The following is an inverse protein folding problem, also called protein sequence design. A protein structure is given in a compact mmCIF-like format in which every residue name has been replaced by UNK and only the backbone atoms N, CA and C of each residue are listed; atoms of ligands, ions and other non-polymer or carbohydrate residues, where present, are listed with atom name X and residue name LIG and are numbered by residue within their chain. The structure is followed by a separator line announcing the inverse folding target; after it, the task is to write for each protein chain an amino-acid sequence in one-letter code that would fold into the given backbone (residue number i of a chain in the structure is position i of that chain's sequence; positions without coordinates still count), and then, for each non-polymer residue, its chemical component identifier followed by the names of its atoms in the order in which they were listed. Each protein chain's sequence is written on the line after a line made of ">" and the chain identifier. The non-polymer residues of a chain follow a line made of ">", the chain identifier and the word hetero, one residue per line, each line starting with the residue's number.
data_IF_761100695664
#
_entry.id   IF_761100695664
#
_cell.length_a   1.000
_cell.length_b   1.000
_cell.length_c   1.000
_cell.angle_alpha   90.00
_cell.angle_beta   90.00
_cell.angle_gamma   90.00
#
_symmetry.space_group_name_H-M   'P 1'
#
loop_
_entity.id
_entity.type
_entity.pdbx_description
1 polymer ?
#
# COMPACT_ATOMS: atom_id res chain seq x y z
N UNK A 1 -6.60 -13.34 47.53
CA UNK A 1 -7.69 -13.19 46.91
C UNK A 1 -6.90 -12.90 45.78
N UNK A 2 -6.14 -13.71 44.68
CA UNK A 2 -5.77 -12.84 43.34
C UNK A 2 -6.97 -12.94 42.31
N UNK A 3 -7.22 -11.39 41.59
CA UNK A 3 -8.13 -11.22 40.76
C UNK A 3 -7.11 -10.40 39.61
N UNK A 4 -6.74 -11.33 38.48
CA UNK A 4 -5.54 -10.63 37.56
C UNK A 4 -6.95 -10.44 36.28
N UNK A 5 -6.42 -9.17 35.88
CA UNK A 5 -7.38 -9.23 34.73
C UNK A 5 -6.54 -9.27 33.13
N UNK A 6 -6.85 -10.48 32.51
CA UNK A 6 -5.86 -10.56 31.19
C UNK A 6 -7.05 -9.89 30.51
N UNK A 7 -5.88 -9.39 29.64
CA UNK A 7 -5.90 -8.66 28.04
C UNK A 7 -6.38 -9.20 27.38
N UNK A 8 -7.76 -8.71 26.71
CA UNK A 8 -7.95 -9.41 25.23
C UNK A 8 -7.51 -9.34 24.46
N UNK A 9 -7.31 -10.83 23.65
CA UNK A 9 -6.37 -11.24 22.70
C UNK A 9 -7.66 -10.22 21.61
N UNK A 10 -7.19 -9.16 21.03
CA UNK A 10 -7.90 -8.81 19.45
C UNK A 10 -7.44 -10.02 18.46
N UNK A 11 -8.18 -10.02 17.36
CA UNK A 11 -8.48 -10.63 16.37
C UNK A 11 -7.20 -10.80 16.03
N UNK A 12 -6.31 -12.02 15.91
CA UNK A 12 -5.01 -12.30 15.49
C UNK A 12 -4.86 -12.38 14.11
N UNK A 13 -4.61 -12.10 13.35
CA UNK A 13 -3.73 -11.45 12.19
C UNK A 13 -3.34 -13.22 11.38
N UNK A 14 -4.73 -13.64 10.73
CA UNK A 14 -4.11 -14.71 9.90
C UNK A 14 -2.77 -14.95 9.17
N UNK A 15 -2.14 -16.49 10.14
CA UNK A 15 -0.95 -16.22 9.43
C UNK A 15 -1.14 -17.01 8.11
N UNK A 16 -0.98 -16.53 6.76
CA UNK A 16 -0.81 -17.05 5.38
C UNK A 16 0.93 -16.45 5.57
N UNK A 17 1.65 -17.17 4.63
CA UNK A 17 2.62 -16.69 4.42
C UNK A 17 3.11 -15.72 3.66
N UNK A 18 2.95 -14.11 4.39
CA UNK A 18 2.15 -13.46 3.99
C UNK A 18 2.23 -12.39 3.34
N UNK A 19 2.93 -12.54 2.26
CA UNK A 19 2.82 -10.84 1.69
C UNK A 19 2.17 -9.64 2.02
N UNK A 20 2.35 -8.58 2.47
CA UNK A 20 1.39 -7.01 2.21
C UNK A 20 1.57 -6.73 0.68
N UNK A 21 0.41 -6.34 0.25
CA UNK A 21 -0.25 -5.82 -0.90
C UNK A 21 -0.09 -4.13 -0.75
N UNK A 22 0.82 -3.56 -1.13
CA UNK A 22 1.20 -1.85 -0.59
C UNK A 22 -0.26 -1.34 -1.94
N UNK A 23 -0.71 -1.73 -2.75
CA UNK A 23 -1.68 -1.28 -3.69
C UNK A 23 -2.97 -2.17 -3.22
N UNK A 24 -3.55 -2.36 -2.36
CA UNK A 24 -4.88 -2.90 -1.43
C UNK A 24 -5.72 -2.04 -1.68
N UNK A 25 -7.39 -2.36 -1.31
CA UNK A 25 -8.59 -1.52 -1.68
C UNK A 25 -8.88 -1.42 0.05
N UNK A 26 -10.02 -0.02 0.23
CA UNK A 26 -9.93 0.32 1.14
C UNK A 26 -11.09 -0.87 1.67
N UNK A 27 -10.86 -1.56 2.47
CA UNK A 27 -11.76 -2.77 2.78
C UNK A 27 -11.20 -2.92 4.33
N UNK A 28 -12.35 -3.44 5.94
CA UNK A 28 -11.96 -3.37 7.03
C UNK A 28 -11.05 -4.69 7.46
N UNK A 29 -10.00 -4.01 8.31
CA UNK A 29 -8.81 -4.76 8.49
C UNK A 29 -8.14 -5.07 7.60
N UNK A 30 -7.86 -3.90 7.05
CA UNK A 30 -6.67 -3.40 6.08
C UNK A 30 -5.98 -2.11 6.71
N UNK A 31 -5.06 -1.39 6.20
CA UNK A 31 -4.16 -0.67 6.49
C UNK A 31 -4.23 1.07 5.73
N UNK A 32 -4.57 1.63 6.55
CA UNK A 32 -4.18 3.06 5.64
C UNK A 32 -2.97 3.39 5.54
N UNK A 33 -2.23 3.79 4.61
CA UNK A 33 -0.53 4.02 4.68
C UNK A 33 -0.36 5.43 4.15
N UNK A 34 -1.50 5.97 3.83
CA UNK A 34 -1.60 7.72 3.35
C UNK A 34 -2.26 8.49 2.64
N UNK A 35 -2.15 9.69 2.42
CA UNK A 35 -3.73 10.37 2.45
C UNK A 35 -2.67 10.97 0.93
N UNK A 36 -3.74 10.73 -0.39
CA UNK A 36 -3.71 11.17 -1.62
C UNK A 36 -3.82 13.10 -2.05
N UNK A 37 -2.72 13.68 -1.76
CA UNK A 37 -3.00 15.63 -1.97
C UNK A 37 -3.65 15.85 -3.42
N UNK A 38 -4.10 16.84 -3.20
CA UNK A 38 -4.40 17.83 -4.44
C UNK A 38 -3.08 17.47 -5.80
N UNK A 39 -2.13 17.82 -5.28
CA UNK A 39 -0.83 17.98 -5.78
C UNK A 39 -0.22 16.42 -6.92
N UNK A 40 -1.23 15.51 -6.48
CA UNK A 40 -0.84 13.86 -6.59
C UNK A 40 0.22 13.40 -5.83
N UNK A 41 0.66 14.03 -4.75
CA UNK A 41 1.61 13.27 -3.72
C UNK A 41 0.95 12.87 -2.89
N UNK A 42 1.57 11.75 -2.00
CA UNK A 42 0.90 10.92 -0.71
C UNK A 42 1.44 11.58 0.32
N UNK A 43 1.04 11.55 1.37
CA UNK A 43 1.43 12.45 2.88
C UNK A 43 1.19 10.63 3.66
N UNK A 44 2.48 10.41 3.95
CA UNK A 44 2.58 8.84 5.08
C UNK A 44 1.66 9.01 6.11
N UNK A 45 1.59 8.06 5.86
CA UNK A 45 1.04 7.94 7.87
C UNK A 45 2.11 6.80 8.45
N UNK A 46 2.81 7.87 9.85
CA UNK A 46 2.86 6.61 10.55
C UNK A 46 3.17 7.26 12.25
N UNK A 47 2.31 5.66 12.58
CA UNK A 47 2.17 4.27 12.12
C UNK A 47 1.23 4.69 11.19
N UNK A 48 0.98 3.22 10.44
CA UNK A 48 -0.49 3.03 9.81
C UNK A 48 -1.76 3.30 10.52
N UNK A 49 -2.77 3.32 10.25
CA UNK A 49 -3.82 3.31 10.70
C UNK A 49 -4.90 2.11 10.39
N UNK A 50 -5.52 1.15 10.93
CA UNK A 50 -6.57 0.04 10.84
C UNK A 50 -7.35 0.95 10.32
N UNK A 51 -7.64 -0.09 8.61
CA UNK A 51 -9.13 0.28 8.25
C UNK A 51 -10.63 -0.26 8.82
N UNK A 52 -11.02 0.40 9.51
CA UNK A 52 -12.44 0.12 10.09
C UNK A 52 -13.60 0.31 9.13
N UNK A 53 -14.99 -0.70 9.62
CA UNK A 53 -15.94 -1.20 8.81
C UNK A 53 -16.79 0.34 8.54
N UNK A 54 -16.78 1.44 9.92
CA UNK A 54 -17.30 2.95 9.88
C UNK A 54 -16.31 3.82 8.98
N UNK A 55 -15.04 3.30 8.74
CA UNK A 55 -13.87 4.30 7.78
C UNK A 55 -14.49 3.81 6.46
N UNK A 56 -14.51 2.51 5.98
CA UNK A 56 -15.03 2.23 4.71
C UNK A 56 -16.06 2.15 4.05
N UNK A 57 -16.87 2.18 5.11
CA UNK A 57 -18.24 2.63 4.49
C UNK A 57 -18.44 4.44 4.55
N UNK A 58 -18.12 4.92 5.15
CA UNK A 58 -17.85 6.71 5.04
C UNK A 58 -16.87 7.05 3.77
N UNK A 59 -15.83 6.29 3.61
CA UNK A 59 -15.46 6.81 2.91
C UNK A 59 -15.77 5.96 0.80
N UNK A 60 -16.58 5.00 1.34
CA UNK A 60 -17.28 4.76 0.10
C UNK A 60 -18.69 5.46 0.01
N UNK A 61 -19.18 6.19 0.87
CA UNK A 61 -20.26 7.52 0.71
C UNK A 61 -20.54 8.03 -0.64
N UNK A 62 -21.68 7.98 -1.28
CA UNK A 62 -22.04 8.41 -2.49
C UNK A 62 -21.46 10.26 -3.25
N UNK A 63 -21.14 10.40 -4.26
CA UNK A 63 -21.03 11.76 -4.32
C UNK A 63 -19.35 12.17 -3.92
N UNK A 64 -18.60 10.69 -3.40
CA UNK A 64 -16.92 11.11 -3.07
C UNK A 64 -16.59 9.99 -4.23
N UNK A 65 -15.23 10.85 -4.79
CA UNK A 65 -14.20 9.85 -5.63
C UNK A 65 -14.00 8.37 -5.01
N UNK A 66 -13.91 7.60 -5.34
CA UNK A 66 -13.33 6.08 -4.70
C UNK A 66 -12.22 6.39 -3.93
N UNK A 67 -12.37 5.55 -2.57
CA UNK A 67 -11.61 5.73 -1.56
C UNK A 67 -9.62 5.56 -2.12
N UNK A 68 -9.37 4.77 -3.02
CA UNK A 68 -8.18 4.43 -3.46
C UNK A 68 -7.77 5.36 -4.55
N UNK A 69 -8.53 6.93 -4.37
CA UNK A 69 -8.33 8.08 -5.55
C UNK A 69 -7.47 9.15 -4.37
N UNK A 70 -7.95 8.72 -2.77
CA UNK A 70 -7.70 9.45 -1.80
C UNK A 70 -7.36 8.91 -0.65
N UNK A 71 -6.55 7.95 -0.90
CA UNK A 71 -6.35 6.92 0.13
C UNK A 71 -5.44 5.67 -0.27
N UNK A 72 -4.26 5.99 0.21
CA UNK A 72 -3.47 4.36 0.59
C UNK A 72 -3.39 3.33 1.08
N UNK A 73 -4.36 2.47 0.44
CA UNK A 73 -4.32 1.57 1.52
C UNK A 73 -2.77 0.46 1.46
N UNK A 74 -2.76 -0.87 2.25
CA UNK A 74 -2.14 -1.83 2.18
C UNK A 74 -2.95 -3.11 2.73
N UNK A 75 -2.83 -4.49 2.12
CA UNK A 75 -3.71 -5.64 2.83
C UNK A 75 -3.00 -6.83 2.50
N UNK A 76 -3.35 -7.91 2.52
CA UNK A 76 -2.86 -9.26 2.60
C UNK A 76 -2.64 -9.24 0.76
N UNK A 77 -1.35 -9.99 0.37
CA UNK A 77 -1.55 -10.19 -1.13
C UNK A 77 -1.91 -11.43 -1.26
N UNK A 78 -3.01 -11.30 -2.12
CA UNK A 78 -3.96 -12.83 -2.73
C UNK A 78 -3.41 -13.46 -3.76
N UNK A 79 -2.15 -12.99 -4.22
CA UNK A 79 -1.42 -13.52 -5.26
C UNK A 79 -1.97 -13.88 -6.70
N UNK A 80 -1.64 -15.00 -7.18
CA UNK A 80 -2.89 -15.55 -7.95
C UNK A 80 -4.61 -15.19 -8.55
N UNK A 81 -5.53 -15.24 -7.44
CA UNK A 81 -6.40 -14.35 -7.45
C UNK A 81 -6.53 -13.00 -7.82
N UNK A 82 -5.25 -12.25 -7.59
CA UNK A 82 -4.87 -11.12 -7.85
C UNK A 82 -4.88 -10.56 -9.75
N UNK A 83 -5.45 -9.53 -10.69
CA UNK A 83 -5.46 -9.13 -12.01
C UNK A 83 -3.90 -9.26 -12.25
N UNK A 84 -3.24 -8.56 -11.73
CA UNK A 84 -1.81 -8.09 -11.49
C UNK A 84 -0.88 -9.36 -11.33
N UNK A 85 -1.02 -10.53 -11.03
CA UNK A 85 -0.21 -12.09 -11.03
C UNK A 85 0.33 -12.46 -12.04
N UNK A 86 1.34 -12.67 -12.58
CA UNK A 86 1.30 -13.68 -13.83
C UNK A 86 2.67 -14.25 -13.16
N UNK A 87 3.21 -14.99 -13.83
CA UNK A 87 4.13 -15.94 -13.70
C UNK A 87 4.92 -15.91 -12.59
N UNK A 88 3.92 -15.92 -11.49
CA UNK A 88 4.33 -16.36 -9.97
C UNK A 88 5.04 -15.14 -9.39
N UNK A 89 4.45 -14.15 -9.77
CA UNK A 89 4.98 -12.39 -9.84
C UNK A 89 3.76 -11.69 -9.40
N UNK A 90 3.78 -10.67 -9.19
CA UNK A 90 3.44 -9.32 -8.83
C UNK A 90 3.68 -8.55 -10.25
N UNK A 91 2.67 -8.08 -11.52
CA UNK A 91 3.57 -7.81 -12.84
C UNK A 91 3.63 -6.22 -12.14
N UNK A 92 2.80 -5.38 -11.85
CA UNK A 92 2.36 -4.22 -11.00
C UNK A 92 3.79 -3.73 -10.27
N UNK A 93 3.66 -4.49 -9.62
CA UNK A 93 5.34 -4.55 -8.44
C UNK A 93 6.83 -4.45 -9.38
N UNK A 94 6.75 -5.49 -10.63
CA UNK A 94 8.03 -5.27 -11.61
C UNK A 94 7.74 -3.99 -12.38
N UNK A 95 6.97 -3.70 -12.75
CA UNK A 95 6.76 -2.50 -13.11
C UNK A 95 7.46 -1.44 -12.51
N UNK A 96 6.49 -1.04 -11.38
CA UNK A 96 6.78 -0.03 -10.20
C UNK A 96 8.26 -0.09 -10.15
N UNK A 97 9.16 -1.34 -10.22
CA UNK A 97 10.77 -1.49 -10.04
C UNK A 97 11.66 -1.08 -11.10
N UNK A 98 10.81 -2.00 -12.45
CA UNK A 98 11.58 -1.11 -13.55
C UNK A 98 11.35 0.39 -13.94
N UNK A 99 10.21 1.19 -13.49
CA UNK A 99 10.56 2.56 -13.32
C UNK A 99 11.74 2.98 -12.80
N UNK A 100 11.68 2.41 -11.54
CA UNK A 100 12.64 2.85 -10.23
C UNK A 100 14.18 2.54 -11.02
N UNK A 101 14.22 1.56 -11.60
CA UNK A 101 15.76 1.36 -12.13
C UNK A 101 16.53 2.73 -13.53
N UNK A 102 15.07 3.10 -14.03
CA UNK A 102 15.57 3.69 -14.92
C UNK A 102 15.45 5.10 -14.74
N UNK A 103 14.76 5.53 -13.36
CA UNK A 103 14.82 6.85 -12.84
C UNK A 103 16.23 7.17 -12.06
N UNK A 104 16.74 5.76 -11.30
CA UNK A 104 18.11 5.64 -10.98
C UNK A 104 19.26 5.76 -11.85
N UNK A 105 19.34 5.03 -13.02
CA UNK A 105 20.27 5.11 -14.27
C UNK A 105 19.87 6.83 -14.64
N UNK A 106 19.16 7.88 -14.68
CA UNK A 106 18.81 8.77 -15.15
C UNK A 106 19.87 9.71 -14.14
N UNK A 107 19.83 9.19 -13.44
CA UNK A 107 20.71 9.99 -11.89
C UNK A 107 22.29 9.56 -11.75
N UNK A 108 22.54 8.98 -12.56
CA UNK A 108 23.85 8.50 -11.81
C UNK A 108 24.63 9.70 -12.26
N UNK A 109 25.27 9.79 -10.79
CA UNK A 109 25.74 11.08 -10.76
C UNK A 109 25.56 11.89 -9.12
N UNK A 110 24.63 11.41 -8.90
CA UNK A 110 23.72 11.98 -7.24
C UNK A 110 23.20 10.91 -6.47
N UNK A 111 23.81 10.83 -5.33
CA UNK A 111 23.57 9.65 -4.12
C UNK A 111 22.08 9.51 -4.08
N UNK A 112 21.90 8.08 -4.64
CA UNK A 112 20.70 7.22 -4.67
C UNK A 112 20.07 7.44 -2.98
N UNK A 113 19.11 8.66 -3.14
CA UNK A 113 18.70 8.40 -1.87
C UNK A 113 18.06 7.28 -1.70
N UNK A 114 17.95 6.99 -0.43
CA UNK A 114 17.62 6.00 -0.05
C UNK A 114 15.80 6.03 0.26
N UNK A 115 15.19 4.60 -0.06
CA UNK A 115 13.92 5.20 -0.45
C UNK A 115 13.28 5.50 1.03
N UNK A 116 12.05 6.53 1.37
CA UNK A 116 11.32 6.53 2.34
C UNK A 116 10.93 5.91 3.28
N UNK A 117 10.65 5.73 4.58
CA UNK A 117 10.34 4.99 5.61
C UNK A 117 8.88 4.40 5.37
N UNK A 118 8.93 3.20 5.36
CA UNK A 118 7.52 2.50 5.30
C UNK A 118 7.24 1.18 5.76
N UNK A 119 6.08 1.29 6.81
CA UNK A 119 5.83 0.34 7.81
C UNK A 119 5.09 -0.75 7.42
N UNK A 120 5.14 -1.52 6.49
CA UNK A 120 4.80 -2.47 5.61
C UNK A 120 6.50 -2.93 4.60
N UNK A 121 7.34 -2.43 4.77
CA UNK A 121 8.45 -3.11 4.27
C UNK A 121 9.03 -4.33 4.28
N UNK A 122 8.45 -4.78 5.73
CA UNK A 122 9.10 -6.19 6.06
C UNK A 122 8.42 -7.23 5.33
N UNK A 123 7.10 -6.61 5.29
CA UNK A 123 6.11 -7.56 4.37
C UNK A 123 5.72 -7.99 3.59
N UNK A 124 6.01 -6.44 2.49
CA UNK A 124 5.89 -5.84 1.40
C UNK A 124 6.25 -6.83 0.20
N UNK A 125 5.01 -7.01 -0.51
CA UNK A 125 5.19 -7.72 -1.63
C UNK A 125 6.30 -7.20 -2.81
N UNK A 126 5.97 -6.01 -3.57
CA UNK A 126 6.65 -4.83 -4.25
C UNK A 126 7.81 -4.96 -3.27
N UNK A 127 8.21 -4.96 -2.02
CA UNK A 127 9.78 -4.56 -1.61
C UNK A 127 10.38 -6.28 -2.11
N UNK A 128 9.61 -7.07 -1.64
CA UNK A 128 10.37 -8.51 -1.71
C UNK A 128 10.61 -8.68 -3.15
N UNK A 129 9.79 -8.16 -4.53
CA UNK A 129 10.45 -8.46 -5.80
C UNK A 129 11.50 -7.40 -6.09
N UNK A 130 11.54 -6.32 -6.20
CA UNK A 130 11.88 -4.94 -6.67
C UNK A 130 12.73 -4.42 -5.81
N UNK A 131 13.06 -4.61 -4.52
CA UNK A 131 13.33 -3.71 -3.33
C UNK A 131 13.20 -2.38 -3.55
N UNK A 132 14.54 -1.67 -3.48
CA UNK A 132 14.61 -0.48 -3.18
C UNK A 132 13.95 0.51 -4.37
N UNK A 133 14.35 0.14 -5.58
CA UNK A 133 13.72 0.53 -6.86
C UNK A 133 12.03 0.65 -6.96
N UNK A 134 11.69 -0.79 -6.56
CA UNK A 134 10.10 -0.15 -6.07
C UNK A 134 9.63 0.13 -5.02
N UNK A 135 10.69 0.57 -3.97
CA UNK A 135 9.91 1.83 -2.86
C UNK A 135 10.40 3.03 -3.46
N UNK A 136 11.16 3.19 -4.12
CA UNK A 136 11.47 4.62 -5.04
C UNK A 136 10.30 5.40 -5.23
N UNK A 137 9.35 4.52 -6.31
CA UNK A 137 8.22 5.02 -7.01
C UNK A 137 7.38 4.52 -6.44
N UNK A 138 6.89 3.26 -5.37
CA UNK A 138 5.79 3.06 -4.80
C UNK A 138 4.86 4.37 -4.03
N UNK A 139 5.45 5.07 -3.48
CA UNK A 139 4.75 6.87 -2.93
C UNK A 139 3.75 7.29 -3.59
N UNK A 140 4.44 7.35 -5.02
CA UNK A 140 3.45 7.89 -6.30
C UNK A 140 2.23 7.49 -7.15
N UNK A 141 2.33 5.89 -6.77
CA UNK A 141 1.59 5.39 -7.31
C UNK A 141 0.15 5.58 -6.71
N UNK A 142 -0.70 6.32 -7.39
CA UNK A 142 -2.46 6.26 -6.98
C UNK A 142 -3.61 5.69 -7.92
N UNK A 143 -4.47 5.81 -7.40
CA UNK A 143 -5.46 5.26 -8.44
C UNK A 143 -5.79 6.23 -9.21
N UNK A 144 -6.04 6.69 -10.18
CA UNK A 144 -6.79 7.77 -11.05
C UNK A 144 -7.90 6.97 -11.80
N UNK A 145 -8.87 7.73 -11.25
CA UNK A 145 -10.15 7.64 -12.00
C UNK A 145 -10.33 8.67 -12.65
N UNK A 146 -9.84 8.56 -14.38
CA UNK A 146 -9.76 9.77 -15.23
C UNK A 146 -11.82 9.64 -15.36
N UNK A 147 -11.81 10.68 -14.37
CA UNK A 147 -13.34 11.53 -15.02
C UNK A 147 -13.23 12.11 -16.65
N UNK A 148 -13.50 11.86 -17.30
CA UNK A 148 -13.44 12.16 -18.82
C UNK A 148 -14.50 13.05 -19.04
N UNK A 149 -14.32 14.78 -18.23
CA UNK A 149 -14.68 15.56 -18.35
C UNK A 149 -15.82 16.02 -19.77
N UNK A 150 -17.08 15.97 -19.34
CA UNK A 150 -17.75 16.46 -20.83
C UNK A 150 -17.65 17.61 -21.50
#
# INVERSE_FOLDING_TARGET
>A
MAGGVAPGGGPRAGTGSGATCPSSSCTAGHLLLGIVRPDGTVAALHPPLPVSAAFADRAAAPGLRPPEARFRFAGPCVESACRQWAEGRCTLGDEVADRGRAERAERAGSDASAPPPCAIRPTCRWWAQGGADACRICPGVVHTTTVASA
#
